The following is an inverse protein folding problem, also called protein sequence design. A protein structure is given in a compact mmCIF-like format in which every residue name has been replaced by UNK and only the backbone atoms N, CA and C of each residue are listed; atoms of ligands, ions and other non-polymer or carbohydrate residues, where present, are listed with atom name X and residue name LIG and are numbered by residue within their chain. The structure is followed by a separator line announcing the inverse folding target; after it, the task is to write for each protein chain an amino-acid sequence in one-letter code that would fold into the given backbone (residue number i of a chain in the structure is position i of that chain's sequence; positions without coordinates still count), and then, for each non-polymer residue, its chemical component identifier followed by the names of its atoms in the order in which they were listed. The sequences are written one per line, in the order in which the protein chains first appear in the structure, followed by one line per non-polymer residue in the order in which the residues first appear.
data_IF_841220911585
#
_entry.id   IF_841220911585
#
_cell.length_a   1.000
_cell.length_b   1.000
_cell.length_c   1.000
_cell.angle_alpha   90.00
_cell.angle_beta   90.00
_cell.angle_gamma   90.00
#
_symmetry.space_group_name_H-M   'P 1'
#
loop_
_entity.id
_entity.type
_entity.pdbx_description
1 polymer ?
#
# COMPACT_ATOMS: atom_id res chain seq x y z
N UNK A 1 9.41 -16.26 14.48
CA UNK A 1 8.67 -15.94 13.46
C UNK A 1 9.53 -17.02 12.28
N UNK A 2 8.11 -17.41 11.70
CA UNK A 2 8.51 -18.36 10.31
C UNK A 2 9.23 -17.60 9.45
N UNK A 3 10.34 -18.04 8.55
CA UNK A 3 10.70 -17.32 7.57
C UNK A 3 9.63 -17.43 6.16
N UNK A 4 9.06 -16.25 5.68
CA UNK A 4 8.37 -16.27 4.34
C UNK A 4 8.82 -17.25 3.50
N UNK A 5 7.40 -17.99 2.71
CA UNK A 5 7.36 -18.95 1.86
C UNK A 5 7.63 -17.74 0.28
N UNK A 6 8.14 -18.61 -0.60
CA UNK A 6 7.57 -17.81 -1.78
C UNK A 6 6.55 -17.34 -2.22
N UNK A 7 5.83 -18.23 -2.03
CA UNK A 7 3.80 -17.59 -2.18
C UNK A 7 3.92 -16.78 -0.98
N UNK A 8 4.39 -16.16 0.25
CA UNK A 8 4.24 -14.89 0.72
C UNK A 8 4.63 -13.90 0.17
N UNK A 9 5.87 -14.06 -0.25
CA UNK A 9 6.98 -13.06 -1.31
C UNK A 9 6.16 -12.68 -2.51
N UNK A 10 5.84 -13.85 -3.13
CA UNK A 10 4.88 -13.69 -4.45
C UNK A 10 3.33 -12.58 -4.16
N UNK A 11 2.83 -13.12 -3.36
CA UNK A 11 1.60 -12.05 -2.88
C UNK A 11 1.80 -10.79 -2.37
N UNK A 12 2.96 -10.69 -1.48
CA UNK A 12 3.32 -9.02 -1.22
C UNK A 12 3.65 -8.28 -2.44
N UNK A 13 4.94 -8.70 -3.10
CA UNK A 13 5.15 -8.45 -4.44
C UNK A 13 4.13 -7.90 -5.47
N UNK A 14 3.08 -8.58 -5.64
CA UNK A 14 1.97 -8.06 -6.83
C UNK A 14 1.15 -7.27 -5.84
N UNK A 15 0.95 -7.51 -4.67
CA UNK A 15 -0.06 -6.41 -4.17
C UNK A 15 0.91 -4.77 -3.89
N UNK A 16 1.99 -5.04 -3.82
CA UNK A 16 3.00 -3.65 -3.98
C UNK A 16 3.04 -3.28 -5.31
N UNK A 17 3.17 -3.86 -5.98
CA UNK A 17 2.96 -3.24 -7.24
C UNK A 17 1.64 -2.82 -7.74
N UNK A 18 0.29 -3.42 -7.30
CA UNK A 18 -0.91 -2.85 -7.35
C UNK A 18 -0.84 -1.72 -6.79
N UNK A 19 -0.70 -1.59 -5.10
CA UNK A 19 -0.67 -0.78 -4.91
C UNK A 19 0.20 0.36 -5.42
N UNK A 20 1.39 0.73 -6.27
CA UNK A 20 1.76 1.60 -6.87
C UNK A 20 0.94 2.50 -8.07
N UNK A 21 -0.55 1.38 -8.35
CA UNK A 21 -1.22 2.41 -9.50
C UNK A 21 -2.10 3.27 -9.11
N UNK A 22 -3.14 4.34 -9.49
CA UNK A 22 -4.21 4.93 -9.74
C UNK A 22 -5.53 4.18 -9.62
N UNK A 23 -5.90 3.85 -8.25
CA UNK A 23 -7.06 2.63 -8.43
C UNK A 23 -8.58 3.09 -8.13
N UNK A 24 -8.67 4.74 -7.95
CA UNK A 24 -9.89 5.67 -7.65
C UNK A 24 -10.21 6.53 -8.85
N UNK A 25 -11.76 6.02 -9.22
CA UNK A 25 -11.95 7.05 -10.16
C UNK A 25 -12.36 8.33 -9.25
N UNK A 26 -12.87 9.12 -10.01
CA UNK A 26 -13.36 10.72 -9.61
C UNK A 26 -14.28 11.18 -8.90
N UNK A 27 -15.35 10.14 -8.06
CA UNK A 27 -15.93 10.31 -6.79
C UNK A 27 -15.30 9.71 -5.56
N UNK A 28 -13.81 9.23 -5.89
CA UNK A 28 -13.01 8.83 -4.86
C UNK A 28 -13.76 7.39 -4.43
N UNK A 29 -14.15 6.88 -5.18
CA UNK A 29 -14.69 4.75 -5.39
C UNK A 29 -13.74 4.00 -6.24
N UNK A 30 -13.38 3.27 -5.11
CA UNK A 30 -12.60 2.27 -5.94
C UNK A 30 -12.77 1.33 -7.60
N UNK A 31 -12.07 1.73 -8.31
CA UNK A 31 -12.02 0.81 -9.58
C UNK A 31 -12.67 -1.02 -9.61
N UNK A 32 -13.20 -1.08 -9.96
CA UNK A 32 -13.33 -2.21 -9.82
C UNK A 32 -13.59 -3.41 -11.64
N UNK A 33 -13.67 -4.69 -12.07
CA UNK A 33 -13.61 -5.18 -13.02
C UNK A 33 -12.83 -4.43 -13.98
N UNK A 34 -13.43 -4.33 -15.28
CA UNK A 34 -12.44 -3.27 -16.69
C UNK A 34 -11.51 -2.41 -16.22
N UNK A 35 -12.56 -1.45 -15.36
CA UNK A 35 -11.10 -0.54 -14.63
C UNK A 35 -10.15 -0.64 -13.95
N UNK A 36 -10.26 -1.54 -13.22
CA UNK A 36 -9.33 -1.86 -12.52
C UNK A 36 -8.14 -2.48 -12.74
N UNK A 37 -9.23 -3.51 -13.85
CA UNK A 37 -7.59 -3.93 -15.62
C UNK A 37 -6.81 -3.17 -15.79
N UNK A 38 -7.76 -1.93 -16.38
CA UNK A 38 -6.77 -1.53 -17.12
C UNK A 38 -6.16 -0.13 -16.52
N UNK A 39 -6.40 0.09 -15.32
CA UNK A 39 -5.71 0.66 -14.27
C UNK A 39 -4.28 0.15 -13.26
N UNK A 40 -4.40 -1.54 -13.32
CA UNK A 40 -3.49 -1.87 -13.00
C UNK A 40 -2.36 -2.53 -14.18
N UNK A 41 -2.96 -2.36 -15.14
CA UNK A 41 -2.15 -2.36 -16.45
C UNK A 41 -1.16 -0.56 -16.83
N UNK A 42 -2.10 0.26 -16.88
CA UNK A 42 -1.02 1.97 -16.72
C UNK A 42 -0.38 1.88 -15.21
N UNK A 43 -0.77 1.34 -14.66
CA UNK A 43 0.34 1.46 -13.35
C UNK A 43 0.31 2.27 -12.99
N UNK A 44 1.44 3.24 -11.97
CA UNK A 44 1.88 4.25 -11.87
C UNK A 44 2.39 5.72 -13.07
N UNK A 45 1.95 4.97 -14.12
CA UNK A 45 2.50 5.57 -15.40
C UNK A 45 3.88 5.15 -15.83
N UNK A 46 4.37 4.88 -15.08
CA UNK A 46 6.24 4.62 -14.97
C UNK A 46 6.36 3.01 -15.03
N UNK A 47 7.10 2.30 -14.28
CA UNK A 47 8.06 0.86 -14.98
C UNK A 47 6.90 0.13 -14.01
N UNK A 48 5.96 0.12 -12.88
CA UNK A 48 4.90 -0.27 -12.05
C UNK A 48 4.11 -0.74 -12.71
N UNK A 49 4.19 -1.61 -13.72
CA UNK A 49 2.57 -1.98 -13.88
C UNK A 49 2.48 -3.57 -13.96
N UNK A 50 1.27 -3.78 -14.45
CA UNK A 50 0.76 -5.26 -14.65
C UNK A 50 0.95 -5.75 -15.94
N UNK A 51 1.19 -6.76 -16.60
CA UNK A 51 0.66 -7.54 -17.78
C UNK A 51 -0.71 -7.76 -17.65
N UNK A 52 -1.72 -7.78 -18.94
CA UNK A 52 -3.41 -7.96 -18.79
C UNK A 52 -3.39 -9.36 -17.71
N UNK A 53 -2.75 -10.61 -18.40
CA UNK A 53 -2.88 -12.01 -17.01
C UNK A 53 -2.93 -11.75 -16.04
N UNK A 54 -1.75 -10.73 -15.36
CA UNK A 54 -1.69 -10.13 -13.62
C UNK A 54 -3.16 -9.72 -13.66
N UNK A 55 -3.31 -8.63 -14.27
CA UNK A 55 -4.51 -7.65 -14.15
C UNK A 55 -5.59 -8.56 -13.76
N UNK A 56 -5.76 -9.28 -14.84
CA UNK A 56 -6.99 -10.29 -14.89
C UNK A 56 -7.01 -10.77 -13.69
N UNK A 57 -5.89 -11.25 -13.27
CA UNK A 57 -5.38 -12.06 -12.00
C UNK A 57 -6.20 -11.73 -10.95
N UNK A 58 -5.10 -10.13 -10.73
CA UNK A 58 -5.51 -9.54 -9.55
C UNK A 58 -6.62 -9.26 -9.45
N UNK A 59 -7.81 -9.14 -10.33
CA UNK A 59 -9.52 -8.36 -10.29
C UNK A 59 -9.98 -9.48 -9.81
N UNK A 60 -9.54 -10.80 -10.20
CA UNK A 60 -10.10 -12.63 -10.05
C UNK A 60 -9.77 -12.51 -8.12
N UNK A 61 -8.62 -12.29 -7.91
CA UNK A 61 -8.80 -12.73 -6.55
C UNK A 61 -8.39 -11.62 -5.20
N UNK A 62 -8.06 -10.25 -5.75
CA UNK A 62 -7.85 -9.02 -4.80
C UNK A 62 -9.12 -7.84 -5.63
N UNK A 63 -9.46 -7.14 -4.26
CA UNK A 63 -10.36 -5.84 -4.52
C UNK A 63 -9.78 -4.83 -3.59
N UNK A 64 -10.31 -3.81 -4.15
CA UNK A 64 -9.67 -2.56 -3.58
C UNK A 64 -10.90 -2.13 -2.68
N UNK A 65 -10.58 -2.10 -0.99
CA UNK A 65 -11.01 -1.50 -0.06
C UNK A 65 -10.94 -0.09 0.04
N UNK A 66 -9.95 0.33 0.27
CA UNK A 66 -9.64 1.65 0.13
C UNK A 66 -8.01 1.84 -0.26
N UNK A 67 -7.79 3.39 -1.18
CA UNK A 67 -6.51 4.34 -1.44
C UNK A 67 -6.78 5.60 -0.77
N UNK A 68 -5.58 6.19 -0.39
CA UNK A 68 -4.90 7.26 -0.25
C UNK A 68 -4.42 7.64 -0.89
N UNK A 69 -4.64 8.47 -2.38
CA UNK A 69 -3.24 9.04 -2.95
C UNK A 69 -2.96 9.96 -2.43
N UNK A 70 -1.56 10.53 -3.02
CA UNK A 70 -0.43 11.18 -2.62
C UNK A 70 -1.34 12.05 -1.86
N UNK A 71 -0.94 12.41 -0.61
CA UNK A 71 -1.40 13.50 -0.26
C UNK A 71 0.52 14.42 -0.15
N UNK A 72 -0.19 15.98 0.30
CA UNK A 72 0.54 16.97 0.07
C UNK A 72 2.20 16.37 0.53
N UNK A 73 1.69 15.83 1.98
CA UNK A 73 3.24 15.27 2.44
C UNK A 73 4.47 14.17 1.70
N UNK A 74 3.49 13.42 0.69
CA UNK A 74 3.95 12.76 0.10
C UNK A 74 3.30 10.97 0.55
N UNK A 75 3.00 10.85 1.69
CA UNK A 75 2.06 9.51 1.85
C UNK A 75 1.01 9.17 1.21
N UNK A 76 0.67 8.24 0.70
CA UNK A 76 0.17 7.18 0.09
C UNK A 76 -0.23 5.82 0.22
N UNK A 77 -1.11 5.13 0.17
CA UNK A 77 -1.45 3.72 0.36
C UNK A 77 -3.25 3.03 -0.18
N UNK A 78 -2.42 1.84 -0.12
CA UNK A 78 -4.43 0.73 -0.76
C UNK A 78 -4.36 -0.39 0.64
N UNK A 79 -5.43 -0.75 1.00
CA UNK A 79 -6.07 -1.72 1.19
C UNK A 79 -6.63 -2.34 0.44
N UNK A 80 -5.85 -3.85 0.33
CA UNK A 80 -6.51 -4.46 -0.52
C UNK A 80 -6.92 -5.95 0.42
N UNK A 81 -8.21 -6.42 -0.12
CA UNK A 81 -9.22 -7.82 0.22
C UNK A 81 -9.16 -9.09 -0.49
N UNK A 82 -8.77 -9.54 0.12
CA UNK A 82 -8.67 -11.00 -0.70
C UNK A 82 -10.61 -11.90 -0.84
N UNK A 83 -11.13 -11.84 -2.31
CA UNK A 83 -12.11 -12.25 -2.70
C UNK A 83 -11.93 -13.66 -2.41
N UNK A 84 -11.10 -14.84 -2.55
CA UNK A 84 -11.53 -15.95 -2.50
C UNK A 84 -9.92 -16.70 -2.54
N UNK A 85 -9.77 -17.78 -1.98
CA UNK A 85 -8.63 -18.53 -1.58
C UNK A 85 -7.59 -18.36 -3.36
N UNK A 86 -6.66 -17.79 -3.27
CA UNK A 86 -5.46 -18.01 -3.92
C UNK A 86 -4.45 -18.95 -3.94
N UNK A 87 -4.45 -20.08 -5.02
CA UNK A 87 -3.90 -21.42 -4.59
C UNK A 87 -2.35 -20.63 -5.01
N UNK A 88 -2.01 -20.01 -6.03
CA UNK A 88 -0.91 -19.48 -6.36
C UNK A 88 -0.12 -18.72 -5.45
N UNK A 89 -0.58 -17.93 -4.44
CA UNK A 89 -0.16 -16.77 -3.61
C UNK A 89 -0.47 -17.09 -2.18
N UNK A 90 -1.30 -18.29 -2.19
CA UNK A 90 -1.52 -19.01 -0.67
C UNK A 90 -2.67 -18.06 -0.19
N UNK A 91 -2.99 -16.96 -0.39
CA UNK A 91 -3.87 -16.36 0.27
C UNK A 91 -5.30 -16.60 0.16
N UNK A 92 -5.87 -15.91 1.59
CA UNK A 92 -6.74 -16.94 1.92
C UNK A 92 -8.23 -15.66 1.82
N UNK A 93 -9.78 -16.47 1.60
CA UNK A 93 -10.51 -15.47 1.48
C UNK A 93 -10.69 -14.18 2.46
N UNK A 94 -11.21 -13.06 2.36
CA UNK A 94 -11.25 -11.89 3.30
C UNK A 94 -9.80 -11.95 4.08
N UNK A 95 -9.03 -12.39 3.84
CA UNK A 95 -7.43 -11.74 3.99
C UNK A 95 -7.22 -10.36 3.98
N UNK A 96 -6.99 -9.42 4.62
CA UNK A 96 -6.85 -8.08 4.35
C UNK A 96 -5.42 -7.47 4.28
N UNK A 97 -5.26 -6.71 3.44
CA UNK A 97 -3.36 -6.26 3.50
C UNK A 97 -3.63 -4.79 3.22
N UNK A 98 -2.68 -3.90 3.71
CA UNK A 98 -2.51 -2.62 3.55
C UNK A 98 -1.00 -2.33 3.47
N UNK A 99 -1.02 -1.38 1.75
CA UNK A 99 -0.01 -1.70 1.41
C UNK A 99 0.68 0.29 1.42
N UNK A 100 1.29 0.26 2.09
CA UNK A 100 2.18 1.56 1.99
C UNK A 100 3.31 1.84 0.77
N UNK A 101 2.93 2.64 -0.24
CA UNK A 101 3.41 2.94 -1.19
C UNK A 101 5.05 3.67 -1.32
N UNK A 102 6.18 3.24 -2.01
CA UNK A 102 7.36 4.32 -2.03
C UNK A 102 6.95 5.57 -2.17
N UNK A 103 7.43 6.91 -1.37
CA UNK A 103 7.75 8.26 -2.45
C UNK A 103 9.16 8.05 -2.86
N UNK A 104 9.60 7.60 -4.20
CA UNK A 104 10.63 7.70 -4.68
C UNK A 104 10.21 9.27 -5.68
N UNK A 105 11.36 10.30 -5.54
CA UNK A 105 10.80 11.30 -5.66
C UNK A 105 10.90 11.47 -7.49
N UNK A 106 10.15 10.41 -8.00
CA UNK A 106 9.90 10.65 -9.62
C UNK A 106 8.93 11.41 -9.62
N UNK A 107 9.57 12.51 -9.42
CA UNK A 107 9.54 13.78 -10.71
C UNK A 107 9.89 15.08 -10.15
N UNK A 108 11.01 15.57 -11.35
CA UNK A 108 11.48 17.00 -10.69
C UNK A 108 10.40 18.09 -10.45
N UNK A 109 9.47 17.89 -10.09
CA UNK A 109 8.77 19.22 -10.31
C UNK A 109 7.71 19.83 -8.73
N UNK A 110 8.36 18.76 -7.71
CA UNK A 110 7.71 19.43 -6.42
C UNK A 110 8.25 20.52 -5.48
N UNK A 111 9.47 21.40 -6.69
CA UNK A 111 10.06 22.46 -6.05
C UNK A 111 9.36 22.89 -5.04
N UNK A 112 8.21 23.42 -5.01
CA UNK A 112 7.73 24.68 -3.73
C UNK A 112 7.54 23.85 -2.34
N UNK A 113 7.29 22.57 -2.00
CA UNK A 113 7.06 22.09 -0.70
C UNK A 113 8.37 21.43 0.20
N UNK A 114 9.41 21.52 -0.56
CA UNK A 114 10.59 20.62 -0.64
C UNK A 114 11.58 21.03 0.54
N UNK A 115 11.48 22.27 1.19
CA UNK A 115 11.96 22.80 2.51
C UNK A 115 11.79 22.56 3.51
N UNK A 116 10.46 22.22 3.89
CA UNK A 116 10.29 21.69 5.27
C UNK A 116 10.33 20.75 5.19
N UNK A 117 9.69 19.39 4.57
CA UNK A 117 10.06 17.63 5.27
C UNK A 117 11.35 17.14 4.67
N UNK A 118 12.22 18.32 3.39
CA UNK A 118 13.56 17.72 3.22
C UNK A 118 14.27 17.91 4.52
N UNK A 119 14.21 19.41 5.15
CA UNK A 119 15.07 19.39 6.19
C UNK A 119 14.46 18.37 7.64
N UNK A 120 13.51 18.37 7.86
CA UNK A 120 12.86 17.39 8.81
C UNK A 120 13.43 15.97 8.84
N UNK A 121 13.42 15.38 7.53
CA UNK A 121 14.21 14.14 6.77
C UNK A 121 15.42 13.83 7.17
N UNK A 122 16.24 15.64 6.80
CA UNK A 122 17.68 15.45 7.01
C UNK A 122 18.57 15.16 8.82
N UNK A 123 17.76 16.18 9.15
CA UNK A 123 17.77 16.20 10.57
C UNK A 123 17.74 15.15 11.37
N UNK A 124 16.05 14.67 11.00
CA UNK A 124 15.14 13.43 12.00
C UNK A 124 15.28 12.03 11.47
N UNK A 125 15.48 11.71 10.57
CA UNK A 125 15.35 10.56 9.55
C UNK A 125 13.91 10.37 9.04
N UNK A 126 13.06 10.85 9.43
CA UNK A 126 11.77 11.06 9.01
C UNK A 126 10.85 12.51 8.39
N UNK A 127 9.93 12.25 7.75
CA UNK A 127 9.16 13.59 7.40
C UNK A 127 7.81 13.28 8.60
N UNK A 128 7.86 13.94 9.17
CA UNK A 128 6.55 14.03 10.55
C UNK A 128 5.28 14.34 9.84
N UNK A 129 5.42 15.09 8.48
CA UNK A 129 3.64 15.30 7.99
C UNK A 129 3.61 13.63 7.31
N UNK A 130 4.51 12.68 7.01
CA UNK A 130 4.11 11.81 6.57
C UNK A 130 3.30 10.94 7.26
N UNK A 131 4.09 10.56 8.35
CA UNK A 131 3.64 9.87 10.22
C UNK A 131 2.00 10.50 10.39
N UNK A 132 2.04 11.63 10.26
CA UNK A 132 1.17 12.47 11.05
C UNK A 132 -0.36 11.91 9.87
N UNK A 133 0.05 12.29 8.42
CA UNK A 133 -1.25 11.81 7.32
C UNK A 133 -1.26 10.18 7.18
N UNK A 134 -0.76 9.65 7.16
CA UNK A 134 -0.33 8.08 7.20
C UNK A 134 -1.49 7.44 8.51
N UNK A 135 -1.31 8.64 9.86
CA UNK A 135 -1.86 7.61 11.07
C UNK A 135 -2.94 8.26 10.67
N UNK A 136 -4.00 9.84 10.28
CA UNK A 136 -5.18 10.19 10.36
C UNK A 136 -5.82 8.95 9.64
N UNK A 137 -4.93 8.34 8.01
CA UNK A 137 -5.59 7.56 7.38
C UNK A 137 -5.98 6.27 8.19
N UNK A 138 -5.11 5.65 8.78
CA UNK A 138 -4.87 4.42 9.65
C UNK A 138 -6.46 4.83 10.53
N UNK A 139 -6.42 5.65 10.83
CA UNK A 139 -7.64 5.73 11.81
C UNK A 139 -8.87 5.65 11.32
N UNK A 140 -8.89 7.10 10.34
CA UNK A 140 -10.18 6.79 9.45
C UNK A 140 -10.76 5.74 9.13
N UNK A 141 -9.86 4.46 8.75
CA UNK A 141 -9.92 3.24 8.48
C UNK A 141 -10.54 2.91 9.63
N UNK A 142 -10.09 1.81 10.11
CA UNK A 142 -10.67 1.45 11.53
C UNK A 142 -12.31 2.65 11.74
N UNK A 143 -12.27 3.42 12.02
CA UNK A 143 -13.20 4.03 11.95
C UNK A 143 -14.27 3.70 11.36
N UNK A 144 -14.13 3.62 9.83
CA UNK A 144 -15.40 3.26 8.57
C UNK A 144 -15.43 2.03 8.51
N UNK A 145 -15.05 1.33 9.13
CA UNK A 145 -15.26 -0.32 9.48
C UNK A 145 -14.08 -1.02 8.28
N UNK A 146 -13.36 -0.44 7.98
CA UNK A 146 -12.56 -1.09 6.30
C UNK A 146 -11.17 -1.74 6.62
N UNK A 147 -10.82 -1.68 7.93
CA UNK A 147 -9.98 -2.37 8.74
C UNK A 147 -10.57 -2.84 9.81
N UNK A 148 -9.41 -3.96 10.38
CA UNK A 148 -9.76 -3.99 11.85
C UNK A 148 -8.94 -4.68 12.37
N UNK A 149 -8.45 -3.99 13.40
CA UNK A 149 -6.68 -4.19 14.35
C UNK A 149 -6.67 -5.42 14.34
N UNK A 150 -5.73 -6.67 14.43
CA UNK A 150 -5.17 -7.56 14.74
C UNK A 150 -5.75 -8.12 13.06
N UNK A 151 -6.26 -7.75 12.28
CA UNK A 151 -7.14 -8.33 11.01
C UNK A 151 -6.42 -8.11 9.93
N UNK A 152 -5.00 -7.58 9.97
CA UNK A 152 -4.65 -6.96 8.78
C UNK A 152 -3.39 -7.16 8.81
N UNK A 153 -2.62 -7.45 7.21
CA UNK A 153 -1.30 -7.45 6.74
C UNK A 153 -0.89 -6.73 6.72
N UNK A 154 0.29 -5.91 6.96
CA UNK A 154 1.19 -4.19 6.84
C UNK A 154 1.82 -4.63 5.82
N UNK A 155 2.27 -4.06 4.77
CA UNK A 155 3.40 -4.46 4.05
C UNK A 155 3.81 -2.85 3.56
N UNK A 156 4.90 -2.57 3.10
CA UNK A 156 5.61 -1.63 2.24
C UNK A 156 7.44 -1.77 1.80
N UNK A 157 6.96 -0.79 0.31
CA UNK A 157 8.83 -0.96 -0.13
C UNK A 157 9.28 0.00 0.28
N UNK A 158 10.67 0.09 0.42
CA UNK A 158 11.50 1.43 0.72
C UNK A 158 10.79 2.13 1.61
N UNK A 159 10.74 3.66 1.55
CA UNK A 159 10.13 4.05 2.72
C UNK A 159 8.44 3.74 2.95
N UNK A 160 7.72 3.38 2.69
CA UNK A 160 6.62 2.48 3.22
C UNK A 160 7.36 1.73 4.10
N UNK A 161 7.90 0.90 3.53
CA UNK A 161 8.40 0.12 4.45
C UNK A 161 9.46 0.97 5.63
N UNK A 162 9.39 2.00 5.75
CA UNK A 162 9.55 2.39 7.35
C UNK A 162 8.70 3.23 7.92
N UNK A 163 7.60 3.29 6.96
CA UNK A 163 5.98 3.77 7.60
C UNK A 163 5.27 2.76 8.52
N UNK A 164 5.70 1.48 7.34
CA UNK A 164 4.87 0.51 7.83
C UNK A 164 5.85 -0.06 9.42
N UNK A 165 7.41 0.04 9.66
CA UNK A 165 7.57 -0.03 10.73
C UNK A 165 7.30 0.77 12.07
N UNK A 166 7.15 2.12 11.65
CA UNK A 166 6.42 2.76 12.91
C UNK A 166 5.17 2.73 12.98
N UNK A 167 3.93 2.25 11.80
CA UNK A 167 2.84 1.63 12.48
C UNK A 167 2.54 0.53 13.52
N UNK A 168 4.35 -0.20 13.28
CA UNK A 168 3.95 -1.53 14.20
C UNK A 168 4.97 -0.85 15.59
N UNK A 169 5.46 -0.04 15.65
CA UNK A 169 6.09 0.57 16.81
C UNK A 169 5.06 1.25 17.66
N UNK A 170 4.25 2.27 16.68
CA UNK A 170 3.09 3.12 17.41
C UNK A 170 1.73 2.42 17.70
N UNK A 171 1.27 0.61 17.33
CA UNK A 171 0.40 0.23 17.26
C UNK A 171 0.74 -1.12 17.08
N UNK A 172 1.41 -1.76 18.67
CA UNK A 172 1.78 -3.14 18.11
C UNK A 172 0.77 -4.53 18.34
N UNK A 173 -0.30 -3.68 18.36
CA UNK A 173 -1.39 -4.50 18.10
C UNK A 173 -2.45 -4.65 16.76
N UNK A 174 -1.81 -3.49 16.15
CA UNK A 174 -2.67 -3.44 14.54
C UNK A 174 -2.38 -3.98 13.55
N UNK A 175 -1.65 -5.15 12.95
CA UNK A 175 -1.28 -5.46 12.07
C UNK A 175 -0.80 -7.06 12.45
N UNK A 176 -1.22 -8.43 11.84
CA UNK A 176 -1.33 -9.56 12.35
C UNK A 176 0.82 -9.58 12.19
N UNK A 177 0.93 -10.69 12.80
CA UNK A 177 2.89 -10.47 13.17
C UNK A 177 3.10 -11.18 11.96
N UNK A 178 3.09 -10.94 10.49
CA UNK A 178 3.70 -11.27 9.24
C UNK A 178 3.68 -10.07 8.61
N UNK A 179 4.20 -8.77 8.76
CA UNK A 179 4.21 -7.85 8.43
C UNK A 179 5.88 -8.01 7.75
N UNK A 180 5.21 -8.17 6.37
CA UNK A 180 6.41 -8.38 5.50
C UNK A 180 6.95 -6.04 5.12
N UNK A 181 8.71 -6.68 5.30
CA UNK A 181 9.68 -5.41 5.23
C UNK A 181 10.22 -5.94 4.26
N UNK A 182 10.14 -4.97 2.80
CA UNK A 182 11.49 -5.40 1.87
C UNK A 182 11.82 -4.30 2.86
N UNK A 183 13.27 -4.51 3.20
CA UNK A 183 14.52 -3.48 3.27
C UNK A 183 14.95 -3.57 1.73
N UNK A 184 14.97 -2.67 1.12
CA UNK A 184 15.91 -2.39 -0.05
C UNK A 184 17.57 -2.53 0.27
#
# INVERSE_FOLDING_TARGET
MTPPTIADLLKYADLQMAAEAFLLGDSGKPYAGTLLIEALKRGNDHASRFTEAQAKRFDEFWEVVAQQPNTHTGFSGTVFKCKKDDPLTGAKADDVVMCFRSTEFVDDAARDNESTNVLEIKETGFAWGQLRDMEAWYQKLIQDGKLVEGQFSLTGYSLGGHLASAVNEMHPTAANAGSFRHAA
#
